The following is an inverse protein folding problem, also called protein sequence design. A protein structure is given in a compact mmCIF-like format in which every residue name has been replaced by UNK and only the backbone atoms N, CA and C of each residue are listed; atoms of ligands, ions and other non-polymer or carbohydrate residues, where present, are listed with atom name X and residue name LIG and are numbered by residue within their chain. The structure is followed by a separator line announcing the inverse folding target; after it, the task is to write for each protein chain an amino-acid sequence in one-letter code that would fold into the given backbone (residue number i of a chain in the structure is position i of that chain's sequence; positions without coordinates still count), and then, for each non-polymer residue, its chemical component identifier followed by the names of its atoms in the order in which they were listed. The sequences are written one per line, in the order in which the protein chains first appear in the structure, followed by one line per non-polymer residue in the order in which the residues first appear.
data_IF_395178991933
#
_entry.id   IF_395178991933
#
_cell.length_a   1.000
_cell.length_b   1.000
_cell.length_c   1.000
_cell.angle_alpha   90.00
_cell.angle_beta   90.00
_cell.angle_gamma   90.00
#
_symmetry.space_group_name_H-M   'P 1'
#
loop_
_entity.id
_entity.type
_entity.pdbx_description
1 polymer ?
#
# COMPACT_ATOMS: atom_id res chain seq x y z
N UNK A 1 8.82 4.44 9.32
CA UNK A 1 7.33 4.63 9.92
C UNK A 1 6.67 5.75 10.25
N UNK A 2 5.58 6.26 8.83
CA UNK A 2 5.09 7.40 8.90
C UNK A 2 4.11 7.35 10.38
N UNK A 3 4.06 6.69 11.49
CA UNK A 3 3.27 6.28 12.62
C UNK A 3 2.14 5.38 12.19
N UNK A 4 1.93 4.71 11.25
CA UNK A 4 1.31 3.80 10.93
C UNK A 4 0.47 2.68 11.86
N UNK A 5 1.69 2.04 13.12
CA UNK A 5 1.70 1.49 13.86
C UNK A 5 0.57 2.24 15.17
N UNK A 6 1.29 3.37 15.15
CA UNK A 6 0.06 3.79 16.16
C UNK A 6 -0.99 4.13 16.10
N UNK A 7 -0.94 4.40 14.60
CA UNK A 7 -2.76 5.12 13.95
C UNK A 7 -3.23 3.08 13.95
N UNK A 8 -2.77 2.17 14.17
CA UNK A 8 -3.68 0.99 14.44
C UNK A 8 -3.77 0.31 16.11
N UNK A 9 -2.81 1.06 16.69
CA UNK A 9 -3.18 0.57 18.10
C UNK A 9 -4.11 1.64 18.69
N UNK A 10 -4.21 2.85 18.13
CA UNK A 10 -4.96 4.39 18.60
C UNK A 10 -7.01 3.57 18.14
N UNK A 11 -7.03 2.79 16.58
CA UNK A 11 -7.79 2.48 16.71
C UNK A 11 -8.44 1.14 17.05
N UNK A 12 -7.31 0.28 17.44
CA UNK A 12 -7.84 -0.86 18.70
C UNK A 12 -8.49 -0.55 20.02
N UNK A 13 -7.70 0.68 20.58
CA UNK A 13 -7.70 1.29 21.95
C UNK A 13 -9.14 1.99 22.11
N UNK A 14 -9.80 2.64 20.71
CA UNK A 14 -10.80 3.08 20.46
C UNK A 14 -12.26 2.28 20.21
N UNK A 15 -11.70 1.00 19.54
CA UNK A 15 -12.45 -0.18 19.21
C UNK A 15 -11.89 -1.40 19.38
N UNK A 16 -12.04 -2.14 20.57
CA UNK A 16 -11.13 -3.39 21.15
C UNK A 16 -12.03 -4.24 19.84
N UNK A 17 -13.27 -4.47 19.12
CA UNK A 17 -13.83 -5.30 18.87
C UNK A 17 -13.74 -5.25 17.42
N UNK A 18 -12.82 -4.38 17.06
CA UNK A 18 -12.81 -4.19 15.26
C UNK A 18 -12.07 -4.93 14.77
N UNK A 19 -12.63 -5.72 13.56
CA UNK A 19 -12.25 -6.64 13.07
C UNK A 19 -11.40 -6.53 11.92
N UNK A 20 -11.81 -5.39 11.27
CA UNK A 20 -10.63 -4.90 9.75
C UNK A 20 -10.23 -3.14 10.46
N UNK A 21 -9.44 -3.20 9.61
CA UNK A 21 -8.55 -1.93 10.30
C UNK A 21 -9.51 -0.77 9.45
N UNK A 22 -10.12 -0.86 8.10
CA UNK A 22 -11.07 0.04 7.54
C UNK A 22 -12.41 -0.78 7.94
N UNK A 23 -13.33 -0.77 8.75
CA UNK A 23 -14.89 -1.05 8.94
C UNK A 23 -15.69 -0.11 8.04
N UNK A 24 -15.42 1.27 8.14
CA UNK A 24 -15.97 1.81 7.04
C UNK A 24 -15.83 2.01 5.89
N UNK A 25 -15.17 1.17 5.24
CA UNK A 25 -15.52 0.40 3.98
C UNK A 25 -16.59 -0.25 3.78
N UNK A 26 -17.37 -0.18 3.19
CA UNK A 26 -18.62 -0.97 2.51
C UNK A 26 -18.63 -1.70 1.67
N UNK A 27 -18.68 -3.04 1.63
CA UNK A 27 -18.14 -4.36 0.46
C UNK A 27 -19.35 -3.91 -0.72
N UNK A 28 -18.42 -3.38 -1.59
CA UNK A 28 -19.86 -3.12 -3.01
C UNK A 28 -18.66 -4.34 -4.19
N UNK A 29 -19.31 -4.75 -5.24
CA UNK A 29 -18.61 -5.02 -6.45
C UNK A 29 -18.01 -6.00 -5.98
N UNK A 30 -17.81 -6.95 -5.13
CA UNK A 30 -16.91 -8.17 -5.06
C UNK A 30 -15.39 -7.55 -3.93
N UNK A 31 -15.77 -6.45 -3.21
CA UNK A 31 -14.46 -6.08 -2.51
C UNK A 31 -14.51 -4.77 -1.51
N UNK A 32 -13.69 -4.32 -0.77
CA UNK A 32 -13.97 -3.28 0.06
C UNK A 32 -13.49 -1.67 -0.46
N UNK A 33 -12.34 -1.98 -1.58
CA UNK A 33 -11.80 -0.79 -2.09
C UNK A 33 -12.38 0.36 -3.10
N UNK A 34 -13.43 -0.34 -3.84
CA UNK A 34 -13.97 0.06 -4.62
C UNK A 34 -14.42 1.96 -4.50
N UNK A 35 -14.98 2.25 -3.48
CA UNK A 35 -15.66 3.55 -3.06
C UNK A 35 -14.22 3.96 -2.68
N UNK A 36 -13.08 3.75 -2.22
CA UNK A 36 -11.76 4.28 -2.23
C UNK A 36 -10.99 4.30 -2.67
N UNK A 37 -10.98 3.76 -4.21
CA UNK A 37 -10.59 3.82 -5.80
C UNK A 37 -11.58 4.96 -6.12
N UNK A 38 -12.61 4.82 -6.57
CA UNK A 38 -13.06 5.78 -7.22
C UNK A 38 -12.89 7.25 -6.30
N UNK A 39 -13.03 7.53 -5.21
CA UNK A 39 -12.73 8.84 -4.70
C UNK A 39 -11.39 9.42 -5.18
N UNK A 40 -10.28 8.01 -4.97
CA UNK A 40 -8.89 8.97 -5.21
C UNK A 40 -8.59 9.13 -6.95
N UNK A 41 -10.03 8.21 -7.32
CA UNK A 41 -9.33 8.88 -9.07
C UNK A 41 -10.10 9.76 -9.30
N UNK A 42 -11.26 10.20 -9.40
CA UNK A 42 -12.14 11.38 -9.26
C UNK A 42 -11.91 12.35 -8.51
N UNK A 43 -11.46 12.52 -7.32
CA UNK A 43 -11.31 13.35 -6.31
C UNK A 43 -10.03 14.07 -5.90
N UNK A 44 -9.49 13.13 -5.44
CA UNK A 44 -7.89 13.08 -4.82
C UNK A 44 -6.95 13.46 -6.03
N UNK A 45 -6.76 12.94 -6.73
CA UNK A 45 -5.51 12.95 -8.19
C UNK A 45 -5.72 14.06 -8.70
N UNK A 46 -7.50 14.56 -9.36
CA UNK A 46 -7.96 15.74 -9.82
C UNK A 46 -7.19 17.15 -8.96
N UNK A 47 -7.60 16.85 -7.57
CA UNK A 47 -7.26 18.45 -6.85
C UNK A 47 -5.60 18.33 -6.80
N UNK A 48 -4.71 17.41 -6.85
CA UNK A 48 -3.27 17.47 -6.82
C UNK A 48 -3.01 17.82 -8.44
N UNK A 49 -3.57 17.98 -9.47
CA UNK A 49 -3.43 18.32 -10.70
C UNK A 49 -2.86 17.01 -11.58
N UNK A 50 -2.64 15.49 -10.80
CA UNK A 50 -1.77 15.06 -10.92
C UNK A 50 -2.43 13.63 -12.13
N UNK A 51 -4.00 14.01 -12.24
CA UNK A 51 -4.83 13.16 -12.86
C UNK A 51 -4.89 13.16 -14.59
N UNK A 52 -4.27 11.56 -14.78
CA UNK A 52 -4.37 11.53 -15.98
C UNK A 52 -4.93 10.60 -16.67
N UNK A 53 -5.12 10.13 -18.07
CA UNK A 53 -5.21 8.89 -18.29
C UNK A 53 -4.82 7.46 -18.01
N UNK A 54 -3.35 7.57 -17.76
CA UNK A 54 -2.24 6.79 -17.16
C UNK A 54 -2.78 6.73 -16.07
N UNK A 55 -2.63 7.12 -14.99
CA UNK A 55 -2.28 7.55 -13.51
C UNK A 55 -3.53 7.35 -12.89
N UNK A 56 -3.85 6.08 -12.26
CA UNK A 56 -4.70 5.92 -11.36
C UNK A 56 -4.53 5.52 -9.90
N UNK A 57 -5.57 4.82 -8.77
CA UNK A 57 -5.52 4.03 -7.90
C UNK A 57 -4.40 3.01 -7.61
N UNK A 58 -4.40 2.48 -9.02
CA UNK A 58 -3.84 0.79 -9.37
C UNK A 58 -2.04 1.34 -9.16
N UNK A 59 -1.80 2.70 -10.25
CA UNK A 59 -0.45 3.11 -10.78
C UNK A 59 0.97 2.50 -9.66
N UNK A 60 0.02 2.84 -8.29
CA UNK A 60 1.25 2.75 -7.23
C UNK A 60 1.67 1.54 -7.21
N UNK A 61 1.00 0.69 -7.46
CA UNK A 61 1.54 -0.82 -7.32
C UNK A 61 2.32 -1.06 -8.81
N UNK A 62 1.91 -0.55 -9.24
CA UNK A 62 2.87 -0.58 -10.87
C UNK A 62 4.14 0.55 -10.98
N UNK A 63 4.30 1.09 -9.31
CA UNK A 63 5.39 1.98 -9.60
C UNK A 63 6.58 1.10 -8.78
N UNK A 64 5.65 0.33 -8.00
CA UNK A 64 6.24 -0.42 -6.77
C UNK A 64 6.91 -1.55 -7.42
N UNK A 65 6.12 -2.66 -8.07
CA UNK A 65 6.87 -3.21 -9.28
C UNK A 65 7.76 -3.13 -9.85
N UNK A 66 7.92 -1.96 -10.91
CA UNK A 66 8.88 -1.37 -11.76
C UNK A 66 10.23 -1.41 -11.09
N UNK A 67 10.25 -0.32 -10.13
CA UNK A 67 11.09 0.12 -9.14
C UNK A 67 12.00 -0.73 -8.75
N UNK A 68 11.30 -2.40 -7.96
CA UNK A 68 11.69 -3.09 -7.68
C UNK A 68 12.44 -4.36 -8.63
N UNK A 69 12.18 -3.64 -10.08
CA UNK A 69 12.50 -5.06 -11.27
C UNK A 69 13.84 -4.16 -11.74
N UNK A 70 13.44 -2.81 -11.45
CA UNK A 70 15.30 -2.23 -11.90
C UNK A 70 15.59 -2.24 -10.71
N UNK A 71 16.08 -2.80 -9.71
CA UNK A 71 16.64 -3.11 -8.56
C UNK A 71 17.14 -4.44 -8.66
N UNK A 72 17.02 -5.49 -10.30
CA UNK A 72 17.14 -6.61 -10.34
C UNK A 72 16.51 -7.82 -9.28
N UNK A 73 15.25 -7.21 -8.44
CA UNK A 73 14.42 -8.20 -7.69
C UNK A 73 14.14 -9.13 -8.55
N UNK A 74 13.78 -9.97 -8.41
CA UNK A 74 13.15 -11.55 -8.63
C UNK A 74 12.21 -11.62 -8.81
N UNK A 75 11.29 -11.82 -10.20
CA UNK A 75 9.28 -11.57 -10.43
C UNK A 75 8.84 -12.47 -9.09
N UNK A 76 9.18 -13.48 -8.72
CA UNK A 76 8.42 -14.17 -7.50
C UNK A 76 8.95 -13.54 -6.35
N UNK A 77 9.40 -12.76 -6.18
CA UNK A 77 9.71 -12.39 -4.87
C UNK A 77 8.49 -10.79 -4.97
N UNK A 78 8.57 -10.23 -5.66
CA UNK A 78 7.58 -9.17 -6.34
C UNK A 78 5.84 -9.99 -6.72
N UNK A 79 5.98 -10.34 -7.05
CA UNK A 79 4.79 -11.05 -7.03
C UNK A 79 3.85 -11.58 -5.13
N UNK A 80 4.66 -12.20 -5.06
CA UNK A 80 4.91 -12.17 -3.40
C UNK A 80 4.50 -10.73 -2.29
N UNK A 81 4.99 -10.55 -2.82
CA UNK A 81 4.85 -9.23 -1.90
C UNK A 81 3.36 -8.20 -2.42
N UNK A 82 3.35 -8.05 -3.71
CA UNK A 82 1.94 -7.57 -4.34
C UNK A 82 0.45 -8.19 -4.08
N UNK A 83 0.91 -9.79 -3.68
CA UNK A 83 -0.21 -10.19 -3.78
C UNK A 83 -0.55 -11.08 -5.13
N UNK A 84 0.46 -11.48 -6.43
CA UNK A 84 -0.34 -11.52 -7.80
C UNK A 84 -0.24 -13.10 -7.75
N UNK A 85 -0.88 -13.90 -8.36
CA UNK A 85 -0.65 -14.94 -8.74
C UNK A 85 0.87 -15.39 -9.35
N UNK A 86 1.29 -16.38 -9.50
CA UNK A 86 2.59 -16.83 -10.31
C UNK A 86 2.15 -16.96 -11.51
N UNK A 87 1.04 -17.40 -12.03
CA UNK A 87 0.73 -18.20 -13.19
C UNK A 87 1.10 -19.64 -12.86
N UNK A 88 1.99 -19.63 -12.13
CA UNK A 88 2.08 -21.11 -11.70
C UNK A 88 0.98 -22.30 -10.39
N UNK A 89 0.30 -22.86 -11.31
CA UNK A 89 -0.78 -23.65 -10.30
C UNK A 89 0.06 -24.55 -9.16
N UNK A 90 1.24 -25.13 -9.13
CA UNK A 90 1.36 -25.90 -8.46
C UNK A 90 2.09 -24.91 -7.10
N UNK A 91 2.62 -23.61 -7.65
CA UNK A 91 3.16 -22.79 -6.00
C UNK A 91 2.13 -21.84 -5.95
N UNK A 92 1.49 -21.53 -6.50
CA UNK A 92 -0.06 -20.80 -6.09
C UNK A 92 -1.20 -21.64 -5.04
N UNK A 93 -0.79 -23.39 -5.25
CA UNK A 93 -1.93 -23.93 -4.42
C UNK A 93 -0.98 -24.39 -3.76
N UNK A 94 0.28 -24.66 -3.44
CA UNK A 94 0.86 -25.99 -2.73
C UNK A 94 1.83 -25.29 -2.57
N UNK A 95 2.57 -23.87 -2.48
CA UNK A 95 3.86 -23.33 -1.90
C UNK A 95 3.21 -22.82 -0.62
N UNK A 96 3.82 -23.08 0.04
CA UNK A 96 3.79 -22.52 1.39
C UNK A 96 4.38 -20.90 1.48
N UNK A 97 3.65 -19.63 1.17
CA UNK A 97 3.99 -18.40 0.66
C UNK A 97 5.63 -17.96 1.48
N UNK A 98 6.45 -16.89 0.94
CA UNK A 98 8.28 -16.62 1.32
C UNK A 98 7.60 -16.21 2.91
N UNK A 99 8.50 -16.59 4.10
CA UNK A 99 9.00 -15.91 4.71
C UNK A 99 8.49 -14.47 5.13
N UNK A 100 7.97 -13.52 6.06
CA UNK A 100 7.88 -12.22 6.02
C UNK A 100 9.40 -11.59 5.86
N UNK A 101 9.75 -11.81 6.30
CA UNK A 101 11.16 -11.19 6.88
C UNK A 101 12.04 -12.03 5.79
N UNK A 102 11.85 -12.63 5.16
CA UNK A 102 12.79 -12.58 3.56
C UNK A 102 12.24 -11.98 2.65
N UNK A 103 10.59 -11.49 2.52
CA UNK A 103 9.92 -10.44 1.96
C UNK A 103 10.63 -9.15 2.24
N UNK A 104 10.92 -8.94 3.72
CA UNK A 104 10.92 -7.15 3.85
C UNK A 104 12.53 -7.41 2.89
N UNK A 105 13.82 -8.48 3.30
CA UNK A 105 14.65 -8.33 3.13
C UNK A 105 15.13 -7.61 1.49
N UNK A 106 14.40 -8.95 1.24
CA UNK A 106 14.70 -8.71 -0.74
C UNK A 106 14.10 -7.63 -1.27
N UNK A 107 12.86 -7.05 -0.79
CA UNK A 107 12.02 -6.46 -1.32
C UNK A 107 11.69 -4.95 -1.00
N UNK A 108 11.12 -5.08 0.67
CA UNK A 108 10.49 -4.08 0.78
C UNK A 108 11.67 -3.23 1.52
N UNK A 109 13.16 -3.57 1.82
CA UNK A 109 14.17 -2.49 2.17
C UNK A 109 14.68 -1.93 0.99
N UNK A 110 14.94 -2.43 -0.17
CA UNK A 110 14.90 -2.01 -1.48
C UNK A 110 14.51 -0.54 -2.18
N UNK A 111 12.83 -1.14 -1.47
CA UNK A 111 11.99 0.54 -1.92
C UNK A 111 12.51 1.47 -1.35
N UNK A 112 13.30 2.34 -2.27
CA UNK A 112 13.53 3.45 -2.39
C UNK A 112 13.31 5.02 -3.11
N UNK A 113 12.41 5.51 -2.56
CA UNK A 113 12.26 6.72 -3.77
C UNK A 113 12.98 7.61 -3.57
N UNK A 114 13.93 8.19 -4.73
CA UNK A 114 14.78 9.82 -4.82
C UNK A 114 13.80 10.32 -4.57
N UNK A 115 13.28 11.69 -3.12
CA UNK A 115 12.71 12.34 -3.49
C UNK A 115 13.56 13.57 -3.76
N UNK A 116 14.30 14.04 -5.00
CA UNK A 116 14.60 15.15 -5.15
C UNK A 116 14.36 16.59 -4.98
N UNK A 117 12.56 16.02 -5.11
CA UNK A 117 11.89 17.48 -5.51
C UNK A 117 11.05 17.50 -4.10
N UNK A 118 11.28 16.62 -2.85
CA UNK A 118 11.16 16.59 -1.76
C UNK A 118 12.21 16.86 -0.09
N UNK A 119 13.22 17.36 -0.69
CA UNK A 119 13.98 18.37 0.07
C UNK A 119 13.37 18.90 0.65
N UNK A 120 13.43 18.86 2.16
CA UNK A 120 12.46 19.78 3.27
C UNK A 120 11.03 19.36 3.42
N UNK A 121 10.53 18.08 3.10
CA UNK A 121 9.62 17.39 3.61
C UNK A 121 10.41 16.25 4.44
N UNK A 122 10.11 16.55 5.52
CA UNK A 122 10.49 15.55 7.19
C UNK A 122 9.12 14.88 6.83
N UNK A 123 9.09 13.92 6.47
CA UNK A 123 7.69 12.85 6.63
C UNK A 123 8.14 12.19 8.17
N UNK A 124 8.76 12.81 8.90
CA UNK A 124 8.93 12.45 10.55
C UNK A 124 7.87 13.80 11.40
N UNK A 125 8.46 14.84 10.79
CA UNK A 125 7.19 16.05 10.97
C UNK A 125 6.21 16.21 10.42
N UNK A 126 5.71 15.28 9.27
CA UNK A 126 4.67 14.71 9.03
C UNK A 126 3.87 13.74 10.03
N UNK A 127 3.53 14.21 11.28
CA UNK A 127 2.85 13.70 12.26
C UNK A 127 1.42 14.18 11.67
N UNK A 128 1.20 12.85 10.81
CA UNK A 128 -0.19 12.65 10.65
C UNK A 128 -1.12 13.04 11.88
N UNK A 129 -1.91 13.89 12.27
CA UNK A 129 -2.47 14.05 13.49
C UNK A 129 -3.85 12.96 13.43
N UNK A 130 -3.13 11.44 13.58
CA UNK A 130 -4.23 10.66 13.71
C UNK A 130 -5.70 11.20 14.82
N UNK A 131 -5.28 11.72 15.28
CA UNK A 131 -6.41 12.10 16.61
C UNK A 131 -7.43 12.82 15.48
N UNK A 132 -7.36 13.71 14.86
CA UNK A 132 -8.38 14.38 13.79
C UNK A 132 -8.65 13.06 12.90
N UNK A 133 -8.18 12.54 12.61
CA UNK A 133 -8.54 11.41 11.64
C UNK A 133 -9.76 10.23 11.96
N UNK A 134 -9.68 10.55 13.54
CA UNK A 134 -10.07 9.04 13.89
C UNK A 134 -11.90 9.89 14.50
N UNK A 135 -11.93 11.15 14.22
CA UNK A 135 -13.13 11.72 14.71
C UNK A 135 -14.38 11.35 14.17
#
# INVERSE_FOLDING_TARGET
DLGFIEFIKLLKKKDPDRERLFQELKYKGGNYNQNLSRWFNTRYLPSLGLKTNKKNFHSYRHSVSDHLKQKGIEPHFINELLGHSSGNIDLDRYGKGYNPDLIYNKCVKKISYETSHTRGIDFISLKMDWKKIIR
#
